data_IF_057361490054
#
_entry.id   IF_057361490054
#
_cell.length_a   1.000
_cell.length_b   1.000
_cell.length_c   1.000
_cell.angle_alpha   90.00
_cell.angle_beta   90.00
_cell.angle_gamma   90.00
#
_symmetry.space_group_name_H-M   'P 1'
#
loop_
_entity.id
_entity.type
_entity.pdbx_description
1 polymer ?
#
# COMPACT_ATOMS: atom_id res chain seq x y z
N UNK A 1 16.55 -5.35 6.16
CA UNK A 1 16.32 -4.49 6.86
C UNK A 1 15.88 -5.13 7.95
N UNK A 2 15.39 -3.86 9.14
CA UNK A 2 15.12 -4.36 10.49
C UNK A 2 13.58 -4.91 10.78
N UNK A 3 12.73 -4.21 10.00
CA UNK A 3 11.07 -4.75 9.44
C UNK A 3 11.57 -6.22 8.77
N UNK A 4 12.26 -6.60 8.21
CA UNK A 4 12.29 -7.77 6.84
C UNK A 4 12.39 -9.26 8.64
N UNK A 5 13.17 -8.60 9.41
CA UNK A 5 13.89 -9.13 10.44
C UNK A 5 12.96 -9.61 11.51
N UNK A 6 12.24 -8.26 11.95
CA UNK A 6 11.30 -8.21 12.55
C UNK A 6 9.75 -9.27 12.25
N UNK A 7 9.98 -8.67 11.31
CA UNK A 7 8.31 -9.67 10.41
C UNK A 7 8.23 -11.08 10.79
N UNK A 8 9.22 -11.84 10.00
CA UNK A 8 10.27 -13.45 10.16
C UNK A 8 10.22 -13.76 11.47
N UNK A 9 10.81 -13.39 12.55
CA UNK A 9 10.92 -13.81 13.57
C UNK A 9 10.35 -12.84 15.06
N UNK A 10 9.96 -11.93 14.86
CA UNK A 10 9.10 -11.28 16.00
C UNK A 10 7.87 -10.81 16.10
N UNK A 11 7.38 -10.49 15.19
CA UNK A 11 5.94 -10.62 14.81
C UNK A 11 4.59 -11.84 15.67
N UNK A 12 3.95 -10.95 16.07
CA UNK A 12 2.86 -12.03 16.32
C UNK A 12 1.57 -12.02 15.84
N UNK A 13 1.35 -13.45 15.48
CA UNK A 13 0.07 -13.56 14.72
C UNK A 13 -0.91 -13.37 15.12
N UNK A 14 -1.81 -12.77 14.93
CA UNK A 14 -3.39 -12.55 14.96
C UNK A 14 -4.21 -14.11 15.06
N UNK A 15 -3.60 -14.60 13.86
CA UNK A 15 -3.79 -16.41 14.05
C UNK A 15 -3.49 -16.88 15.43
N UNK A 16 -2.87 -16.62 16.08
CA UNK A 16 -2.31 -16.92 16.95
C UNK A 16 -3.23 -16.91 18.56
N UNK A 17 -4.63 -16.20 18.31
CA UNK A 17 -5.37 -16.01 19.09
C UNK A 17 -6.49 -17.49 19.19
N UNK A 18 -5.93 -18.29 18.56
CA UNK A 18 -6.79 -19.54 18.43
C UNK A 18 -6.26 -20.85 19.31
N UNK A 19 -5.35 -20.86 19.64
CA UNK A 19 -4.06 -21.92 19.60
C UNK A 19 -3.30 -21.84 21.18
N UNK A 20 -3.29 -20.92 21.94
CA UNK A 20 -2.56 -20.67 23.15
C UNK A 20 -1.19 -20.79 23.62
N UNK A 21 -0.73 -20.35 21.99
CA UNK A 21 0.66 -20.67 21.74
C UNK A 21 1.62 -19.70 21.65
N UNK A 22 2.92 -19.57 22.15
CA UNK A 22 3.92 -18.96 22.38
C UNK A 22 4.49 -18.21 20.94
N UNK A 23 4.35 -18.69 19.84
CA UNK A 23 4.66 -18.66 18.39
C UNK A 23 4.73 -17.25 18.00
N UNK A 24 6.31 -16.86 17.45
CA UNK A 24 6.77 -15.61 16.67
C UNK A 24 7.33 -15.67 15.43
N UNK A 25 7.10 -15.21 14.67
CA UNK A 25 7.42 -14.65 13.34
C UNK A 25 6.43 -15.48 12.71
N UNK A 26 6.87 -15.55 11.46
CA UNK A 26 6.44 -16.48 10.09
C UNK A 26 7.27 -17.71 9.79
N UNK A 27 6.24 -18.45 9.90
CA UNK A 27 6.63 -19.60 9.09
C UNK A 27 6.01 -20.25 7.80
N UNK A 28 6.21 -21.17 7.28
CA UNK A 28 5.94 -22.23 5.97
C UNK A 28 4.33 -22.04 5.80
N UNK A 29 3.76 -22.20 7.23
CA UNK A 29 2.32 -22.60 7.28
C UNK A 29 1.63 -21.20 8.08
N UNK A 30 2.58 -20.18 8.68
CA UNK A 30 1.88 -18.87 9.12
C UNK A 30 2.42 -17.66 8.77
N UNK A 31 1.84 -17.15 7.27
CA UNK A 31 2.50 -16.57 7.15
C UNK A 31 1.40 -15.05 7.52
N UNK A 32 1.99 -13.69 7.09
CA UNK A 32 1.29 -12.43 6.79
C UNK A 32 0.55 -12.20 5.50
N UNK A 33 -0.77 -12.55 5.93
CA UNK A 33 -1.55 -12.52 4.33
C UNK A 33 -2.45 -10.96 4.31
N UNK A 34 -1.96 -9.61 3.99
CA UNK A 34 -2.79 -8.55 4.35
C UNK A 34 -3.50 -8.58 2.96
N UNK A 35 -4.00 -9.34 2.55
CA UNK A 35 -5.12 -9.15 1.15
C UNK A 35 -5.92 -10.07 1.70
N UNK A 36 -6.07 -11.14 2.59
CA UNK A 36 -6.56 -12.13 3.03
C UNK A 36 -8.38 -12.01 2.83
N UNK A 37 -8.41 -11.34 4.05
CA UNK A 37 -9.80 -10.53 4.18
C UNK A 37 -10.37 -9.88 2.90
N UNK A 38 -9.73 -9.23 2.02
CA UNK A 38 -9.98 -8.72 0.63
C UNK A 38 -10.60 -9.97 0.13
N UNK A 39 -9.82 -11.15 -0.32
CA UNK A 39 -9.99 -12.19 -1.09
C UNK A 39 -11.35 -13.55 -0.23
N UNK A 40 -11.26 -12.88 1.09
CA UNK A 40 -12.05 -13.73 1.13
C UNK A 40 -14.06 -13.23 1.41
N UNK A 41 -13.92 -11.83 1.26
CA UNK A 41 -15.17 -11.20 0.86
C UNK A 41 -15.11 -11.33 -0.89
N UNK A 42 -14.57 -11.29 -1.44
CA UNK A 42 -14.54 -11.47 -2.86
C UNK A 42 -15.26 -13.02 -3.05
N UNK A 43 -14.25 -14.20 -2.09
CA UNK A 43 -15.12 -15.18 -2.51
C UNK A 43 -16.42 -15.58 -1.89
N UNK A 44 -16.55 -14.66 -1.06
CA UNK A 44 -17.98 -15.12 -0.35
C UNK A 44 -19.26 -14.31 -1.59
N UNK A 45 -18.95 -13.05 -1.97
CA UNK A 45 -19.78 -12.59 -3.20
C UNK A 45 -19.41 -13.39 -4.67
N UNK A 46 -18.71 -14.38 -4.68
CA UNK A 46 -18.30 -15.40 -5.79
C UNK A 46 -19.66 -16.90 -5.64
N UNK A 47 -19.86 -16.72 -4.46
CA UNK A 47 -20.56 -18.13 -3.66
C UNK A 47 -19.41 -18.88 -3.57
N UNK A 48 -18.10 -18.39 -2.95
CA UNK A 48 -16.83 -20.06 -2.96
C UNK A 48 -16.97 -19.75 -1.40
N UNK A 49 -16.88 -21.54 -1.08
CA UNK A 49 -17.09 -22.00 0.38
C UNK A 49 -15.74 -21.74 0.45
N UNK A 50 -15.98 -21.23 2.00
CA UNK A 50 -14.55 -21.38 2.90
C UNK A 50 -13.94 -21.93 3.20
N UNK A 51 -12.87 -21.79 2.99
CA UNK A 51 -11.66 -23.34 3.07
C UNK A 51 -10.94 -23.77 1.57
N UNK A 52 -11.80 -23.00 0.49
CA UNK A 52 -11.83 -23.57 -0.74
C UNK A 52 -9.84 -22.82 -0.95
N UNK A 53 -9.41 -22.90 -2.34
CA UNK A 53 -8.17 -22.23 -2.71
C UNK A 53 -8.61 -20.98 -2.96
N UNK A 54 -9.52 -20.52 -2.86
CA UNK A 54 -10.12 -18.46 -2.97
C UNK A 54 -9.61 -18.79 -4.31
N UNK A 55 -10.51 -17.46 -4.69
CA UNK A 55 -10.36 -16.57 -6.19
C UNK A 55 -8.73 -16.59 -6.17
N UNK A 56 -7.51 -16.22 -5.67
CA UNK A 56 -6.29 -15.93 -5.91
C UNK A 56 -5.98 -16.56 -4.52
N UNK A 57 -4.64 -17.60 -4.98
CA UNK A 57 -3.83 -17.95 -3.94
C UNK A 57 -2.56 -17.42 -3.54
N UNK A 58 -2.28 -16.98 -2.20
CA UNK A 58 -0.97 -16.11 -1.74
C UNK A 58 -0.41 -17.53 -0.99
N UNK A 59 1.22 -17.51 -1.87
CA UNK A 59 1.77 -17.81 -1.40
C UNK A 59 3.70 -17.50 -1.16
N UNK A 60 4.41 -17.11 -0.53
CA UNK A 60 5.79 -16.23 0.24
C UNK A 60 5.42 -14.86 -0.09
N UNK A 61 3.85 -14.17 -0.22
CA UNK A 61 4.14 -13.00 -0.55
C UNK A 61 3.14 -12.58 -1.95
N UNK A 62 3.41 -13.64 -2.96
CA UNK A 62 3.06 -13.82 -4.70
C UNK A 62 1.61 -13.99 -4.61
N UNK A 63 0.71 -13.49 -5.12
CA UNK A 63 -0.66 -14.25 -5.77
C UNK A 63 -0.88 -14.81 -6.91
N UNK A 64 -1.44 -15.87 -6.77
CA UNK A 64 -1.53 -16.64 -8.20
C UNK A 64 -2.92 -17.12 -8.69
N UNK A 65 -3.41 -16.70 -9.10
CA UNK A 65 -4.47 -17.41 -9.94
C UNK A 65 -4.75 -18.09 -11.45
N UNK A 66 -5.70 -18.84 -11.75
CA UNK A 66 -5.95 -19.27 -13.47
C UNK A 66 -6.63 -18.07 -13.96
N UNK A 67 -6.53 -18.44 -15.19
CA UNK A 67 -7.42 -17.54 -16.08
C UNK A 67 -8.68 -17.92 -15.79
N UNK A 68 -9.28 -18.63 -15.37
CA UNK A 68 -10.82 -19.19 -15.17
C UNK A 68 -11.06 -18.20 -13.72
N UNK A 69 -10.48 -18.10 -12.58
CA UNK A 69 -10.55 -17.51 -11.37
C UNK A 69 -10.30 -16.17 -11.51
N UNK A 70 -9.43 -15.30 -12.46
CA UNK A 70 -9.71 -14.41 -12.54
C UNK A 70 -10.61 -13.82 -13.19
N UNK A 71 -11.44 -14.41 -14.62
CA UNK A 71 -12.56 -14.13 -15.46
C UNK A 71 -13.54 -13.97 -14.52
N UNK A 72 -13.70 -14.82 -13.39
CA UNK A 72 -14.74 -14.72 -12.44
C UNK A 72 -15.01 -13.87 -11.06
N UNK A 73 -13.77 -13.44 -11.07
CA UNK A 73 -13.33 -12.33 -10.03
C UNK A 73 -13.67 -10.72 -11.27
N UNK A 74 -13.22 -10.97 -12.01
CA UNK A 74 -12.76 -9.45 -12.96
C UNK A 74 -14.46 -9.31 -13.24
N UNK A 75 -15.19 -10.40 -13.89
CA UNK A 75 -16.80 -9.83 -13.86
C UNK A 75 -17.39 -9.56 -12.78
N UNK A 76 -17.04 -10.10 -11.91
CA UNK A 76 -17.89 -9.97 -9.90
C UNK A 76 -17.56 -8.39 -10.12
N UNK A 77 -16.38 -7.99 -10.03
CA UNK A 77 -15.88 -6.62 -9.89
C UNK A 77 -15.88 -5.37 -10.94
N UNK A 78 -16.20 -5.61 -11.72
CA UNK A 78 -16.97 -5.31 -12.48
C UNK A 78 -18.23 -4.61 -12.76
N UNK A 79 -18.91 -5.83 -11.66
CA UNK A 79 -20.67 -5.24 -11.92
C UNK A 79 -20.69 -4.42 -10.43
N UNK A 80 -19.55 -3.97 -9.48
CA UNK A 80 -19.83 -3.20 -8.24
C UNK A 80 -20.11 -1.91 -8.47
N UNK A 81 -20.90 -1.56 -8.43
CA UNK A 81 -21.31 0.45 -7.93
C UNK A 81 -20.10 1.07 -7.05
N UNK A 82 -19.85 2.30 -6.99
CA UNK A 82 -18.84 2.85 -6.59
C UNK A 82 -18.80 2.05 -4.62
N UNK A 83 -19.71 2.45 -4.42
CA UNK A 83 -20.30 2.54 -2.81
C UNK A 83 -19.51 0.69 -2.30
N UNK A 84 -20.32 -0.61 -3.67
CA UNK A 84 -19.45 -1.52 -2.83
C UNK A 84 -18.19 -1.91 -3.03
N UNK A 85 -17.79 -0.67 -4.61
CA UNK A 85 -15.57 -1.18 -4.57
C UNK A 85 -15.05 -0.59 -3.23
N UNK A 86 -15.80 0.53 -3.01
CA UNK A 86 -14.91 1.50 -1.90
C UNK A 86 -15.35 0.11 -0.05
N UNK A 87 -16.16 -0.31 -0.34
CA UNK A 87 -16.45 -1.40 1.40
C UNK A 87 -15.22 -2.63 0.83
N UNK A 88 -15.40 -3.15 -0.61
CA UNK A 88 -14.53 -4.06 -0.60
C UNK A 88 -12.90 -3.90 -0.07
N UNK A 89 -12.80 -2.59 -0.82
CA UNK A 89 -11.02 -1.86 -0.74
C UNK A 89 -10.64 -1.99 0.64
N UNK A 90 -11.40 -1.30 1.19
CA UNK A 90 -11.35 -1.34 3.04
C UNK A 90 -10.84 -2.33 3.58
N UNK A 91 -11.12 -4.24 3.00
CA UNK A 91 -10.89 -5.12 3.68
C UNK A 91 -9.05 -5.65 3.25
N UNK A 92 -8.57 -4.17 2.75
CA UNK A 92 -7.09 -4.36 2.71
C UNK A 92 -6.36 -3.68 3.58
N UNK A 93 -5.15 -4.58 4.02
CA UNK A 93 -4.52 -4.23 5.25
C UNK A 93 -2.69 -3.65 4.39
N UNK A 94 -1.89 -3.41 4.73
CA UNK A 94 -0.91 -2.71 5.06
C UNK A 94 -0.17 -2.73 6.77
N UNK A 95 1.24 -3.22 6.63
CA UNK A 95 2.00 -3.28 7.66
C UNK A 95 2.61 -2.00 7.96
N UNK A 96 2.62 -1.50 9.16
CA UNK A 96 3.22 0.32 9.40
C UNK A 96 4.16 -0.19 10.47
N UNK A 97 5.51 0.38 10.29
CA UNK A 97 5.98 0.25 11.16
C UNK A 97 6.50 1.97 11.56
N UNK A 98 6.21 2.49 12.43
CA UNK A 98 6.14 3.50 12.48
C UNK A 98 7.08 4.43 13.32
N UNK A 99 7.59 5.59 13.22
CA UNK A 99 8.67 6.17 13.88
C UNK A 99 9.74 5.33 14.62
N UNK A 100 10.43 4.96 13.24
CA UNK A 100 11.65 3.91 13.00
C UNK A 100 12.76 4.79 12.69
N UNK A 101 14.22 3.93 13.51
CA UNK A 101 15.31 5.02 12.89
C UNK A 101 15.76 4.38 11.87
N UNK A 102 16.45 5.50 10.88
CA UNK A 102 16.89 4.58 10.22
C UNK A 102 18.66 4.80 10.60
N UNK A 103 19.15 3.48 10.61
CA UNK A 103 20.23 2.77 10.76
C UNK A 103 20.70 2.59 9.45
N UNK A 104 20.52 3.01 8.04
CA UNK A 104 21.35 2.31 6.96
C UNK A 104 22.72 3.60 7.20
N UNK A 105 23.83 2.96 7.30
CA UNK A 105 24.75 3.87 6.72
C UNK A 105 24.96 4.01 5.07
N UNK A 106 25.56 4.89 4.48
CA UNK A 106 25.71 4.87 3.08
C UNK A 106 25.64 3.46 2.06
N UNK A 107 25.03 3.07 1.32
CA UNK A 107 25.24 1.79 -0.09
C UNK A 107 26.17 1.81 -0.21
N UNK A 108 27.24 2.68 -0.54
CA UNK A 108 28.71 2.87 -1.11
C UNK A 108 29.17 3.39 0.30
N UNK A 109 30.67 2.34 0.37
CA UNK A 109 31.58 3.25 1.43
C UNK A 109 32.13 4.55 1.55
N UNK A 110 31.83 4.95 -0.07
CA UNK A 110 32.63 6.18 -0.91
C UNK A 110 31.62 7.04 -1.03
N UNK A 111 29.92 6.88 -1.00
CA UNK A 111 28.80 7.71 -0.95
C UNK A 111 28.56 8.32 0.75
N UNK A 112 28.64 9.63 1.09
CA UNK A 112 28.31 10.05 2.33
C UNK A 112 26.84 9.45 2.27
N UNK A 113 26.71 8.97 3.49
CA UNK A 113 24.74 9.21 4.30
C UNK A 113 24.82 10.64 4.15
N UNK A 114 23.31 10.94 2.83
CA UNK A 114 22.78 12.02 2.66
C UNK A 114 22.06 12.20 3.93
N UNK A 115 21.48 11.53 5.06
CA UNK A 115 20.50 11.64 6.36
C UNK A 115 21.11 12.76 6.79
N UNK A 116 20.49 12.46 8.21
CA UNK A 116 20.95 13.41 9.54
C UNK A 116 21.11 12.03 10.51
N UNK A 117 21.76 12.12 11.56
CA UNK A 117 21.89 11.34 12.36
C UNK A 117 20.39 10.76 13.35
N UNK A 118 19.93 9.93 14.02
CA UNK A 118 18.60 9.82 14.52
C UNK A 118 17.68 9.79 13.78
N UNK A 119 17.69 10.27 12.06
CA UNK A 119 16.37 10.26 11.09
C UNK A 119 15.27 8.93 11.59
N UNK A 120 14.72 9.85 11.85
CA UNK A 120 13.25 8.78 11.78
C UNK A 120 12.22 9.02 10.53
N UNK A 121 11.56 7.39 10.50
CA UNK A 121 10.25 7.38 9.16
C UNK A 121 9.22 6.61 9.68
N UNK A 122 8.33 6.49 8.77
CA UNK A 122 7.26 5.32 9.17
C UNK A 122 7.58 4.81 7.77
N UNK A 123 7.68 3.80 7.76
CA UNK A 123 7.56 2.67 6.97
C UNK A 123 6.17 1.57 6.49
N UNK A 124 5.62 2.33 5.51
CA UNK A 124 4.36 1.50 5.09
C UNK A 124 4.64 0.09 4.13
N UNK A 125 4.76 -0.67 4.51
CA UNK A 125 4.43 -2.39 3.65
C UNK A 125 3.74 -2.69 3.00
N UNK A 126 3.00 -2.39 1.73
CA UNK A 126 1.90 -2.63 0.80
C UNK A 126 2.84 -3.81 0.14
N UNK A 127 2.02 -4.63 -0.54
CA UNK A 127 2.65 -5.43 -1.71
C UNK A 127 1.42 -5.32 -3.00
N UNK A 128 1.73 -4.90 -3.99
CA UNK A 128 0.68 -5.35 -5.24
C UNK A 128 0.37 -6.74 -5.29
N UNK A 129 -0.34 -7.24 -6.47
CA UNK A 129 -0.23 -8.39 -7.30
C UNK A 129 0.81 -8.84 -7.89
N UNK A 130 0.97 -9.77 -8.26
CA UNK A 130 2.36 -10.29 -8.57
C UNK A 130 1.69 -11.06 -9.92
N UNK A 131 1.44 -10.04 -10.72
CA UNK A 131 0.99 -10.78 -12.10
C UNK A 131 1.49 -10.94 -13.03
N UNK A 132 3.18 -10.84 -13.19
CA UNK A 132 3.61 -11.85 -13.96
C UNK A 132 4.11 -12.68 -13.78
N UNK A 133 3.74 -13.37 -12.32
CA UNK A 133 4.14 -14.84 -11.55
C UNK A 133 3.11 -15.95 -12.13
N UNK A 134 1.58 -15.57 -12.68
CA UNK A 134 0.87 -16.95 -12.69
C UNK A 134 0.86 -17.87 -13.96
N UNK A 135 1.73 -16.71 -15.05
CA UNK A 135 1.54 -17.04 -16.20
C UNK A 135 0.34 -17.25 -17.06
N UNK A 136 -0.54 -16.59 -16.69
CA UNK A 136 -1.95 -16.29 -17.02
C UNK A 136 -1.55 -15.91 -18.98
N UNK A 137 -2.54 -16.53 -19.34
CA UNK A 137 -2.94 -16.12 -21.24
C UNK A 137 -2.91 -14.55 -21.52
N UNK A 138 -3.59 -14.28 -20.57
CA UNK A 138 -4.34 -12.75 -20.47
C UNK A 138 -3.95 -11.83 -19.32
N UNK A 139 -3.03 -11.29 -19.10
CA UNK A 139 -2.75 -10.61 -18.14
C UNK A 139 -3.92 -9.08 -17.54
N UNK A 140 -4.26 -8.94 -18.55
CA UNK A 140 -5.97 -8.08 -18.58
C UNK A 140 -7.42 -8.45 -17.42
N UNK A 141 -6.74 -10.00 -17.29
CA UNK A 141 -7.85 -10.45 -16.40
C UNK A 141 -7.30 -9.88 -14.96
N UNK A 142 -6.23 -9.50 -14.88
CA UNK A 142 -5.63 -8.95 -13.47
C UNK A 142 -6.19 -7.62 -13.13
N UNK A 143 -6.63 -6.67 -14.01
CA UNK A 143 -6.93 -5.26 -14.36
C UNK A 143 -7.19 -5.04 -12.72
N UNK A 144 -8.59 -5.55 -12.63
CA UNK A 144 -9.73 -4.83 -11.78
C UNK A 144 -9.38 -5.12 -10.34
N UNK A 145 -8.49 -6.44 -9.76
CA UNK A 145 -8.07 -6.87 -8.59
C UNK A 145 -6.90 -6.13 -8.37
N UNK A 146 -5.82 -5.63 -9.46
CA UNK A 146 -4.57 -4.98 -9.40
C UNK A 146 -4.79 -3.77 -8.67
N UNK A 147 -5.93 -3.08 -9.69
CA UNK A 147 -6.17 -1.64 -9.19
C UNK A 147 -6.72 -1.69 -8.17
N UNK A 148 -7.42 -2.40 -7.42
CA UNK A 148 -8.25 -2.34 -6.36
C UNK A 148 -7.26 -2.28 -5.32
N UNK A 149 -6.18 -3.28 -5.38
CA UNK A 149 -5.09 -3.45 -4.11
C UNK A 149 -4.80 -1.87 -4.11
N UNK A 150 -4.14 -1.58 -5.32
CA UNK A 150 -3.28 -0.54 -5.14
C UNK A 150 -3.52 0.52 -5.11
N UNK A 151 -5.23 0.82 -5.31
CA UNK A 151 -5.85 1.76 -4.49
C UNK A 151 -5.68 1.87 -3.27
N UNK A 152 -6.26 0.52 -2.46
CA UNK A 152 -6.22 0.76 -1.42
C UNK A 152 -4.55 0.57 -0.74
N UNK A 153 -3.51 0.12 -1.31
CA UNK A 153 -2.20 0.52 -1.35
C UNK A 153 -1.94 1.87 -0.86
N UNK A 154 -2.02 2.64 -1.81
CA UNK A 154 -1.95 4.26 -1.94
C UNK A 154 -2.15 5.00 -1.09
N UNK A 155 -3.76 4.50 -0.65
CA UNK A 155 -4.63 5.41 0.25
C UNK A 155 -4.42 5.01 1.65
N UNK A 156 -4.00 3.30 2.32
CA UNK A 156 -3.44 3.32 3.30
C UNK A 156 -2.27 3.99 3.94
N UNK A 157 -1.34 4.10 2.97
CA UNK A 157 -0.09 4.84 2.73
C UNK A 157 0.18 6.51 2.76
N UNK A 158 -1.30 6.79 2.54
CA UNK A 158 -1.34 8.35 2.42
C UNK A 158 -2.38 9.00 3.65
N UNK A 159 -3.32 7.85 4.19
CA UNK A 159 -3.64 7.87 5.25
C UNK A 159 -2.94 7.63 7.11
N UNK A 160 -1.93 7.00 6.40
CA UNK A 160 -0.87 6.57 7.47
C UNK A 160 0.09 7.67 7.28
N UNK A 161 0.23 8.25 6.61
CA UNK A 161 1.08 9.54 7.01
C UNK A 161 0.22 10.97 7.79
N UNK A 162 -0.74 10.82 7.03
CA UNK A 162 -2.16 11.77 7.53
C UNK A 162 -2.26 11.48 9.25
N UNK A 163 -2.21 10.31 9.29
CA UNK A 163 -2.48 9.87 11.30
C UNK A 163 -1.14 10.67 11.99
N UNK A 164 -0.18 9.96 11.78
CA UNK A 164 0.96 10.54 12.05
C UNK A 164 1.38 11.96 11.96
N UNK A 165 1.11 12.56 10.91
CA UNK A 165 0.89 13.93 11.27
C UNK A 165 0.00 14.89 12.39
N UNK A 166 -1.18 14.17 12.05
CA UNK A 166 -2.05 14.64 13.38
C UNK A 166 -1.59 13.93 14.52
N UNK A 167 -0.93 13.72 15.08
CA UNK A 167 -0.67 12.40 16.39
C UNK A 167 0.31 13.93 16.88
N UNK A 168 1.26 13.96 16.17
CA UNK A 168 2.78 14.77 16.16
C UNK A 168 2.26 15.75 16.52
N UNK A 169 1.33 16.79 16.06
CA UNK A 169 0.79 17.89 16.03
C UNK A 169 -0.22 18.26 17.52
N UNK A 170 -0.63 16.61 17.73
CA UNK A 170 -1.29 16.87 19.42
C UNK A 170 -0.49 16.42 19.87
N UNK A 171 0.47 15.45 20.25
CA UNK A 171 1.52 15.91 20.67
C UNK A 171 2.48 16.87 21.48
N UNK A 172 3.12 17.65 20.19
CA UNK A 172 3.35 19.19 20.58
C UNK A 172 2.35 20.19 21.14
N UNK A 173 1.10 20.20 21.16
CA UNK A 173 0.28 20.83 21.50
C UNK A 173 -0.09 20.87 23.28
N UNK A 174 0.38 19.66 23.42
CA UNK A 174 0.43 19.08 24.89
C UNK A 174 0.90 19.70 25.95
N UNK A 175 0.49 20.31 27.09
CA UNK A 175 1.86 20.95 27.94
C UNK A 175 3.12 20.52 28.55
N UNK A 176 4.19 20.87 27.68
CA UNK A 176 5.37 19.85 28.00
C UNK A 176 5.77 19.34 27.09
N UNK A 177 4.75 19.37 25.59
CA UNK A 177 4.94 18.86 24.63
C UNK A 177 6.54 19.43 24.15
N UNK A 178 7.03 18.25 23.44
CA UNK A 178 8.90 18.61 22.77
C UNK A 178 8.00 18.97 21.20
N UNK A 179 8.50 20.29 20.43
CA UNK A 179 8.23 20.28 19.41
C UNK A 179 8.45 19.45 18.33
N UNK A 180 7.82 18.38 17.52
CA UNK A 180 8.37 17.71 17.21
C UNK A 180 8.62 18.07 15.50
N UNK A 181 9.14 17.50 14.37
CA UNK A 181 9.01 17.71 13.08
C UNK A 181 8.02 16.79 12.67
N UNK A 182 6.81 17.12 12.21
CA UNK A 182 5.81 16.58 11.48
C UNK A 182 6.13 16.05 10.50
N UNK A 183 7.13 15.08 9.80
CA UNK A 183 7.51 15.19 8.54
C UNK A 183 6.27 15.05 7.74
N UNK A 184 5.75 15.63 6.29
CA UNK A 184 4.85 15.52 5.95
C UNK A 184 4.97 15.37 4.37
N UNK A 185 6.41 15.05 4.09
CA UNK A 185 6.65 14.59 3.00
C UNK A 185 6.66 12.66 2.98
N UNK A 186 5.81 12.53 2.17
CA UNK A 186 5.54 10.98 2.01
C UNK A 186 6.37 10.14 0.36
N UNK A 187 7.21 9.69 0.12
CA UNK A 187 7.92 8.97 -0.79
C UNK A 187 7.14 7.79 -1.30
N UNK A 188 6.35 7.65 -2.22
CA UNK A 188 5.92 6.87 -2.68
C UNK A 188 6.92 6.35 -3.77
N UNK A 189 6.60 4.82 -4.13
CA UNK A 189 7.48 3.84 -5.11
C UNK A 189 6.13 3.70 -6.13
N UNK A 190 6.76 3.47 -7.71
CA UNK A 190 5.72 2.53 -7.58
C UNK A 190 5.54 1.60 -7.83
N UNK A 191 4.84 1.56 -6.93
CA UNK A 191 4.00 -0.40 -6.75
C UNK A 191 3.72 -1.34 -7.50
N UNK A 192 4.56 -2.69 -7.58
CA UNK A 192 4.37 -3.97 -8.63
C UNK A 192 4.79 -3.11 -9.88
N UNK A 193 5.28 -2.18 -10.33
CA UNK A 193 5.80 -1.60 -11.56
C UNK A 193 7.24 -2.34 -11.97
N UNK A 194 7.56 -3.31 -11.40
CA UNK A 194 9.12 -4.08 -11.45
C UNK A 194 8.35 -5.26 -11.70
N UNK A 195 8.92 -6.59 -11.34
CA UNK A 195 9.46 -7.39 -11.13
C UNK A 195 7.92 -8.25 -11.42
N UNK A 196 6.84 -7.45 -10.40
CA UNK A 196 5.15 -7.77 -10.22
C UNK A 196 4.29 -7.81 -11.59
N UNK A 197 5.13 -6.49 -12.93
CA UNK A 197 4.17 -6.46 -14.02
C UNK A 197 3.06 -5.44 -13.87
N UNK A 198 2.63 -4.98 -12.80
CA UNK A 198 1.44 -4.26 -12.55
C UNK A 198 2.17 -3.22 -14.05
N UNK A 199 0.75 -2.72 -14.69
CA UNK A 199 0.78 -1.99 -15.77
C UNK A 199 0.44 -0.27 -15.00
N UNK A 200 1.70 0.16 -16.01
CA UNK A 200 1.98 1.66 -15.38
C UNK A 200 0.67 3.08 -15.02
N UNK A 201 -0.14 2.83 -15.75
CA UNK A 201 -1.84 3.44 -15.88
C UNK A 201 -2.79 3.16 -14.57
N UNK A 202 -2.13 1.49 -14.57
CA UNK A 202 -3.33 1.23 -13.12
C UNK A 202 -2.51 1.66 -11.37
N UNK A 203 -1.53 1.84 -11.66
CA UNK A 203 -0.15 2.63 -10.79
C UNK A 203 -0.56 3.98 -10.46
N UNK A 204 -0.39 4.55 -11.65
CA UNK A 204 -0.24 6.09 -11.89
C UNK A 204 -1.90 6.48 -11.11
N UNK A 205 -3.01 5.75 -11.98
CA UNK A 205 -4.06 6.37 -11.46
C UNK A 205 -4.17 5.67 -10.42
N UNK A 206 -4.21 5.05 -9.35
CA UNK A 206 -4.44 4.20 -8.28
C UNK A 206 -3.41 5.64 -7.04
N UNK A 207 -2.36 5.95 -7.25
CA UNK A 207 -1.56 7.42 -6.85
C UNK A 207 -2.45 8.56 -7.03
N UNK A 208 -3.16 8.57 -8.11
CA UNK A 208 -3.86 9.95 -8.43
C UNK A 208 -5.08 9.73 -7.70
N UNK A 209 -6.22 8.92 -7.80
CA UNK A 209 -6.82 8.57 -6.83
C UNK A 209 -6.75 8.74 -5.46
N UNK A 210 -5.65 8.57 -5.07
CA UNK A 210 -5.23 8.53 -3.38
C UNK A 210 -4.99 9.93 -3.09
N UNK A 211 -4.41 10.36 -3.75
CA UNK A 211 -3.86 11.82 -3.75
C UNK A 211 -5.33 12.88 -3.52
N UNK A 212 -5.96 12.60 -4.48
CA UNK A 212 -7.24 13.65 -4.76
C UNK A 212 -8.71 13.03 -3.76
N UNK A 213 -8.37 12.13 -2.70
CA UNK A 213 -9.40 11.61 -1.97
C UNK A 213 -9.84 12.77 -0.82
N UNK A 214 -10.72 12.82 -0.80
CA UNK A 214 -11.41 14.52 0.10
C UNK A 214 -10.09 14.35 2.10
N UNK A 215 -9.79 13.00 2.50
CA UNK A 215 -9.69 12.88 3.33
C UNK A 215 -7.67 13.11 3.48
N UNK A 216 -7.44 13.28 2.48
CA UNK A 216 -6.04 13.14 1.69
C UNK A 216 -5.98 14.85 1.14
N UNK A 217 -6.56 15.31 0.14
CA UNK A 217 -6.48 16.45 -0.15
C UNK A 217 -6.80 17.27 0.67
N UNK A 218 -7.09 17.55 1.91
CA UNK A 218 -7.15 18.43 2.83
C UNK A 218 -6.24 18.65 4.17
N UNK A 219 -5.36 17.42 3.42
CA UNK A 219 -3.66 17.78 4.43
C UNK A 219 -2.57 18.24 3.31
N UNK A 220 -1.80 18.53 4.44
CA UNK A 220 -0.58 19.69 3.88
C UNK A 220 0.23 18.62 4.44
N UNK A 221 0.17 17.41 3.11
CA UNK A 221 1.25 16.04 2.55
C UNK A 221 1.55 16.51 1.39
N UNK A 222 3.25 16.67 1.41
CA UNK A 222 4.05 16.35 0.33
C UNK A 222 4.64 14.81 -0.43
N UNK A 223 3.91 14.65 -1.65
CA UNK A 223 4.16 13.74 -2.20
C UNK A 223 4.86 13.41 -3.25
N UNK A 224 6.18 13.11 -2.91
CA UNK A 224 7.00 12.42 -3.79
C UNK A 224 7.14 11.54 -4.59
N UNK A 225 7.28 11.31 -5.69
CA UNK A 225 7.18 9.57 -6.17
C UNK A 225 9.12 9.72 -6.98
N UNK A 226 9.41 8.22 -6.43
CA UNK A 226 10.52 7.79 -5.91
C UNK A 226 10.71 6.96 -7.22
N UNK A 227 11.68 6.86 -8.38
CA UNK A 227 11.92 6.16 -9.38
C UNK A 227 13.39 5.63 -9.48
N UNK A 228 13.74 4.65 -9.60
CA UNK A 228 15.20 4.29 -9.74
C UNK A 228 16.00 4.16 -11.10
N UNK A 229 14.87 4.01 -11.72
CA UNK A 229 14.97 4.14 -13.06
C UNK A 229 15.24 5.87 -13.81
N UNK A 230 16.58 5.85 -14.63
CA UNK A 230 17.00 7.00 -15.21
C UNK A 230 15.38 7.91 -16.01
N UNK A 231 14.88 6.94 -16.80
CA UNK A 231 13.63 7.21 -17.85
C UNK A 231 12.81 6.96 -16.70
N UNK A 232 11.68 8.16 -16.51
CA UNK A 232 10.48 8.08 -15.92
C UNK A 232 9.53 8.34 -17.14
N UNK A 233 8.42 7.43 -17.09
CA UNK A 233 7.41 6.79 -17.58
C UNK A 233 6.57 8.24 -17.68
N UNK A 234 6.10 8.79 -19.26
CA UNK A 234 5.25 9.78 -19.19
C UNK A 234 4.30 9.86 -18.23
N UNK A 235 3.79 8.63 -18.08
CA UNK A 235 2.39 8.39 -17.46
C UNK A 235 2.37 8.85 -16.27
N UNK A 236 3.54 9.04 -15.35
CA UNK A 236 4.28 9.30 -13.91
C UNK A 236 4.18 11.18 -14.04
N UNK A 237 4.90 11.51 -14.91
CA UNK A 237 4.71 12.52 -14.61
C UNK A 237 3.25 13.65 -15.20
N UNK A 238 2.36 12.59 -16.07
CA UNK A 238 1.15 13.28 -16.36
C UNK A 238 0.37 13.05 -14.81
N UNK A 239 0.12 11.90 -14.12
CA UNK A 239 -0.25 11.96 -13.07
C UNK A 239 0.23 13.03 -12.21
N UNK A 240 1.32 13.67 -11.72
CA UNK A 240 2.08 14.30 -10.78
C UNK A 240 1.31 16.03 -10.98
N UNK A 241 1.05 16.26 -12.91
CA UNK A 241 0.81 17.61 -13.29
C UNK A 241 -0.87 17.17 -12.58
N UNK A 242 -1.34 16.42 -13.40
CA UNK A 242 -3.05 15.98 -13.16
C UNK A 242 -3.19 15.99 -11.94
N UNK A 243 -2.14 15.60 -10.87
CA UNK A 243 -2.79 15.92 -9.19
C UNK A 243 -2.45 17.21 -8.22
N UNK A 244 -1.31 17.62 -8.88
CA UNK A 244 -0.85 19.27 -8.91
C UNK A 244 -2.00 20.02 -9.19
N UNK A 245 -2.73 19.83 -10.54
CA UNK A 245 -3.70 21.27 -11.00
C UNK A 245 -4.90 20.85 -10.36
N UNK A 246 -5.27 19.50 -9.85
CA UNK A 246 -6.62 19.32 -9.21
C UNK A 246 -6.39 20.09 -7.91
N UNK A 247 -5.65 20.02 -6.61
CA UNK A 247 -5.17 19.87 -6.08
C UNK A 247 -5.08 21.55 -5.71
N UNK A 248 -4.70 22.44 -6.90
CA UNK A 248 -4.57 23.96 -6.76
C UNK A 248 -6.32 24.85 -7.13
N UNK A 249 -7.07 24.18 -7.56
CA UNK A 249 -8.20 24.59 -8.20
C UNK A 249 -8.87 24.36 -6.59
N UNK A 250 -8.70 23.36 -6.15
CA UNK A 250 -9.36 23.00 -4.37
C UNK A 250 -9.42 24.27 -3.51
N UNK A 251 -7.96 24.88 -3.40
CA UNK A 251 -7.06 26.03 -3.16
C UNK A 251 -8.45 27.30 -3.39
N UNK A 252 -8.78 27.25 -4.50
CA UNK A 252 -9.09 28.68 -5.32
C UNK A 252 -10.33 28.33 -4.51
N UNK A 253 -11.10 27.36 -5.00
CA UNK A 253 -12.45 27.23 -4.48
C UNK A 253 -13.25 27.59 -3.09
N UNK A 254 -12.29 26.99 -2.40
CA UNK A 254 -12.36 27.09 -0.34
C UNK A 254 -12.09 28.85 0.08
N UNK A 255 -13.38 29.68 -0.06
CA UNK A 255 -13.19 30.76 0.47
C UNK A 255 -12.69 30.39 1.88
N UNK A 256 -11.54 31.50 2.55
CA UNK A 256 -11.12 31.35 3.94
C UNK A 256 -12.36 31.45 5.05
#
# INVERSE_FOLDING_TARGET
GGATAYRNYFVRSEEGLGHGGSERGQTEHLQINNIKALLEKIGEKLGWEHGTHGPVRVHNGYTFASDENLAHVSEMLRGLGECEWEDLRRHLCVGVHSDVEVTQQGSDPTEPWRGYAGQRVTQVFASACSVSYSGNRDMWLWERLSRMVLEGAYEATLLAAAAQCCEKRAEEAMPGGEKAYAANTVVLTLLGGGVFGNHIEWITDAIKRACLMPEVAGMDLDVVINSYSPHIPPEVKECVDSVNRALSHRTEAQPR
#
